data_IF_871233993637
#
_entry.id   IF_871233993637
#
_cell.length_a   1.000
_cell.length_b   1.000
_cell.length_c   1.000
_cell.angle_alpha   90.00
_cell.angle_beta   90.00
_cell.angle_gamma   90.00
#
_symmetry.space_group_name_H-M   'P 1'
#
loop_
_entity.id
_entity.type
_entity.pdbx_description
1 polymer ?
#
# COMPACT_ATOMS: atom_id res chain seq x y z
N UNK A 1 21.41 -14.69 21.84
CA UNK A 1 21.35 -13.28 21.27
C UNK A 1 20.37 -12.96 20.46
N UNK A 2 19.25 -12.42 21.05
CA UNK A 2 18.05 -11.89 19.54
C UNK A 2 18.99 -10.80 19.07
N UNK A 3 18.89 -10.08 18.03
CA UNK A 3 19.55 -8.63 17.88
C UNK A 3 18.12 -8.09 17.77
N UNK A 4 17.98 -7.08 19.11
CA UNK A 4 16.69 -6.24 18.51
C UNK A 4 17.08 -5.52 17.44
N UNK A 5 16.48 -5.68 16.67
CA UNK A 5 16.60 -4.77 15.18
C UNK A 5 15.55 -3.78 15.69
N UNK A 6 16.15 -2.44 15.77
CA UNK A 6 15.33 -1.22 16.35
C UNK A 6 14.14 -1.37 14.88
N UNK A 7 13.00 -0.95 15.49
CA UNK A 7 12.02 -0.47 14.32
C UNK A 7 12.35 0.97 14.70
N UNK A 8 12.81 1.77 12.90
CA UNK A 8 12.94 3.05 12.88
C UNK A 8 11.51 3.89 12.75
N UNK A 9 11.00 4.89 13.66
CA UNK A 9 10.22 5.69 13.58
C UNK A 9 10.75 7.22 13.25
N UNK A 10 9.86 7.21 12.37
CA UNK A 10 9.68 8.39 11.47
C UNK A 10 8.48 9.56 11.93
N UNK A 11 8.32 10.37 12.40
CA UNK A 11 6.89 11.00 12.47
C UNK A 11 6.86 12.62 12.48
N UNK A 12 5.28 12.81 11.74
CA UNK A 12 5.27 13.90 11.93
C UNK A 12 3.47 14.19 12.14
N UNK A 13 3.41 14.76 13.41
CA UNK A 13 2.14 14.30 14.18
C UNK A 13 2.15 15.62 15.71
N UNK A 14 1.13 16.18 15.37
CA UNK A 14 0.48 16.99 16.46
C UNK A 14 -0.13 16.10 17.71
N UNK A 15 1.27 15.35 18.69
CA UNK A 15 0.53 13.99 19.32
C UNK A 15 -0.30 14.32 20.78
N UNK A 16 -0.91 15.87 20.38
CA UNK A 16 -2.18 16.18 21.46
C UNK A 16 -3.43 16.11 21.00
N UNK A 17 -3.49 16.82 19.62
CA UNK A 17 -4.33 16.81 18.69
C UNK A 17 -4.54 15.41 18.38
N UNK A 18 -4.12 14.23 17.74
CA UNK A 18 -3.98 12.99 17.37
C UNK A 18 -4.70 12.10 18.88
N UNK A 19 -4.12 12.24 20.14
CA UNK A 19 -5.01 11.93 21.37
C UNK A 19 -6.32 12.30 21.41
N UNK A 20 -6.39 13.41 21.74
CA UNK A 20 -7.84 13.88 21.75
C UNK A 20 -8.75 13.87 20.70
N UNK A 21 -8.31 13.66 19.94
CA UNK A 21 -9.55 13.13 18.48
C UNK A 21 -9.46 11.83 17.93
N UNK A 22 -8.88 10.82 18.21
CA UNK A 22 -8.34 9.54 17.40
C UNK A 22 -9.88 9.05 16.74
N UNK A 23 -10.73 9.03 17.84
CA UNK A 23 -11.50 8.28 17.32
C UNK A 23 -12.89 9.18 16.36
N UNK A 24 -12.33 10.42 15.54
CA UNK A 24 -12.82 11.23 14.65
C UNK A 24 -11.80 11.24 13.35
N UNK A 25 -10.63 10.13 13.65
CA UNK A 25 -9.78 10.04 11.99
C UNK A 25 -10.02 8.74 11.68
N UNK A 26 -9.58 9.23 10.39
CA UNK A 26 -9.37 8.13 9.36
C UNK A 26 -7.55 7.36 9.43
N UNK A 27 -7.58 6.35 9.51
CA UNK A 27 -6.20 5.59 9.63
C UNK A 27 -6.03 5.16 7.88
N UNK A 28 -5.06 5.21 7.51
CA UNK A 28 -4.48 4.78 5.74
C UNK A 28 -3.79 4.40 5.97
N UNK A 29 -3.80 3.03 5.96
CA UNK A 29 -2.17 2.38 6.63
C UNK A 29 -1.48 1.50 4.84
N UNK A 30 -0.29 2.07 4.67
CA UNK A 30 0.68 1.66 3.80
C UNK A 30 1.11 0.19 4.19
N UNK A 31 1.21 -0.46 3.40
CA UNK A 31 2.37 -1.45 4.04
C UNK A 31 3.13 -2.23 3.12
N UNK A 32 4.30 -1.96 2.70
CA UNK A 32 5.42 -2.22 1.94
C UNK A 32 6.24 -3.22 2.14
N UNK A 33 7.01 -3.71 1.52
CA UNK A 33 8.10 -4.95 1.61
C UNK A 33 8.59 -4.81 3.00
N UNK A 34 9.12 -3.94 3.59
CA UNK A 34 9.99 -3.59 4.35
C UNK A 34 9.75 -2.19 5.15
N UNK A 35 9.00 -1.50 4.74
CA UNK A 35 8.22 -0.57 5.49
C UNK A 35 7.16 -0.47 5.79
N UNK A 36 6.12 0.48 6.74
CA UNK A 36 5.08 0.79 6.72
C UNK A 36 4.67 2.25 6.88
N UNK A 37 3.80 2.68 6.49
CA UNK A 37 3.53 4.35 6.00
C UNK A 37 1.90 4.81 7.25
N UNK A 38 2.26 5.58 7.79
CA UNK A 38 0.27 5.52 8.24
C UNK A 38 0.06 7.20 8.12
N UNK A 39 -1.00 7.49 7.94
CA UNK A 39 -1.45 8.87 7.41
C UNK A 39 -2.92 8.66 8.63
N UNK A 40 -2.79 9.39 9.47
CA UNK A 40 -4.12 9.98 9.76
C UNK A 40 -4.67 10.73 8.96
N UNK A 41 -5.90 11.00 8.65
CA UNK A 41 -6.29 12.18 8.04
C UNK A 41 -8.07 12.46 8.89
N UNK A 42 -8.44 13.84 8.75
CA UNK A 42 -9.92 13.82 9.17
C UNK A 42 -10.67 13.48 8.00
N UNK A 43 -12.08 13.09 7.80
CA UNK A 43 -12.95 12.56 7.59
C UNK A 43 -13.42 13.18 5.97
N UNK A 44 -13.66 14.42 6.63
CA UNK A 44 -14.70 14.80 5.68
C UNK A 44 -13.83 16.39 4.97
N UNK A 45 -12.31 16.59 5.25
CA UNK A 45 -11.66 17.72 4.99
C UNK A 45 -10.26 16.98 4.20
N UNK A 46 -9.91 15.91 4.71
CA UNK A 46 -8.58 15.07 4.32
C UNK A 46 -7.59 15.70 4.47
N UNK A 47 -7.55 16.97 5.96
CA UNK A 47 -6.65 17.07 6.34
C UNK A 47 -5.75 16.20 6.98
N UNK A 48 -4.31 16.16 6.71
CA UNK A 48 -3.28 15.36 7.47
C UNK A 48 -3.51 15.97 8.47
N UNK A 49 -3.89 14.79 9.99
CA UNK A 49 -3.52 15.00 10.81
C UNK A 49 -2.15 14.46 11.76
N UNK A 50 -2.26 13.39 10.80
CA UNK A 50 -0.37 12.49 11.30
C UNK A 50 -0.15 11.83 9.98
N UNK A 51 1.51 11.65 10.12
CA UNK A 51 2.32 10.43 9.32
C UNK A 51 3.40 10.34 10.39
N UNK A 52 3.04 8.52 9.81
CA UNK A 52 4.19 8.08 10.58
C UNK A 52 4.86 7.38 9.42
N UNK A 53 6.41 6.50 9.60
CA UNK A 53 6.76 5.69 9.02
C UNK A 53 7.51 4.83 9.67
N UNK A 54 7.78 3.68 9.72
CA UNK A 54 8.21 2.62 10.21
C UNK A 54 8.47 1.80 9.56
N UNK A 55 10.38 1.20 9.61
CA UNK A 55 11.45 0.75 8.71
C UNK A 55 10.94 -1.24 9.89
N UNK A 56 10.70 -1.92 8.89
CA UNK A 56 10.48 -3.39 9.39
C UNK A 56 11.69 -3.47 9.74
N UNK A 57 11.97 -4.78 10.35
CA UNK A 57 13.27 -5.48 11.03
C UNK A 57 12.73 -6.56 9.96
N UNK A 58 12.12 -7.06 9.39
CA UNK A 58 11.77 -8.20 8.16
C UNK A 58 10.50 -7.70 7.19
N UNK A 59 10.84 -8.78 6.19
CA UNK A 59 9.13 -8.43 4.75
C UNK A 59 8.17 -8.44 5.43
N UNK A 60 7.39 -7.51 5.30
CA UNK A 60 5.82 -7.80 5.99
C UNK A 60 5.10 -9.07 5.87
N UNK A 61 5.26 -9.91 4.76
CA UNK A 61 4.45 -10.60 4.88
C UNK A 61 5.05 -11.70 5.50
N UNK A 62 5.87 -11.59 6.30
CA UNK A 62 6.48 -12.74 7.24
C UNK A 62 6.51 -12.36 8.23
N UNK A 63 5.63 -10.99 9.00
CA UNK A 63 5.44 -10.84 10.52
C UNK A 63 4.72 -11.89 10.85
N UNK A 64 5.14 -12.30 12.27
CA UNK A 64 3.75 -13.49 13.03
C UNK A 64 2.70 -11.98 13.41
N UNK A 65 1.69 -12.61 13.94
CA UNK A 65 0.93 -11.76 14.88
C UNK A 65 1.46 -11.05 15.80
N UNK A 66 2.11 -11.71 16.37
CA UNK A 66 2.49 -10.90 17.73
C UNK A 66 3.37 -9.88 17.30
N UNK A 67 4.44 -10.13 16.37
CA UNK A 67 5.39 -9.08 15.63
C UNK A 67 4.61 -7.95 15.45
N UNK A 68 3.73 -8.17 14.51
CA UNK A 68 2.65 -7.42 13.37
C UNK A 68 1.97 -5.93 14.99
N UNK A 69 1.39 -6.78 15.84
CA UNK A 69 0.88 -6.13 17.10
C UNK A 69 1.52 -5.38 17.70
N UNK A 70 2.94 -5.82 18.35
CA UNK A 70 3.78 -5.12 18.31
C UNK A 70 4.89 -3.51 17.75
N UNK A 71 4.40 -3.83 16.19
CA UNK A 71 4.98 -2.86 15.89
C UNK A 71 3.75 -1.86 15.78
N UNK A 72 2.20 -2.43 15.65
CA UNK A 72 1.49 -1.52 15.91
C UNK A 72 1.65 -0.36 17.51
N UNK A 73 1.69 -1.42 18.57
CA UNK A 73 1.39 -1.22 19.92
C UNK A 73 3.14 -0.06 20.37
N UNK A 74 3.89 0.01 19.10
CA UNK A 74 4.92 1.05 18.94
C UNK A 74 4.63 2.72 18.61
N UNK A 75 2.93 2.58 18.39
CA UNK A 75 2.62 4.04 17.73
C UNK A 75 1.76 4.68 19.28
N UNK A 76 2.26 5.85 19.35
CA UNK A 76 1.38 6.56 20.30
C UNK A 76 0.28 7.25 20.22
N UNK A 77 -0.77 5.97 19.91
CA UNK A 77 -2.13 6.00 20.14
C UNK A 77 -2.78 4.88 19.59
N UNK A 78 -3.71 4.38 20.12
CA UNK A 78 -4.47 2.83 19.69
C UNK A 78 -5.07 2.73 17.82
N UNK A 79 -4.51 2.54 16.86
CA UNK A 79 -4.85 2.63 15.48
C UNK A 79 -6.55 2.11 15.58
N UNK A 80 -6.87 1.20 16.17
CA UNK A 80 -7.82 0.57 16.80
C UNK A 80 -9.42 1.17 17.39
N UNK A 81 -8.54 2.65 17.74
CA UNK A 81 -9.54 3.70 18.36
C UNK A 81 -10.26 4.68 17.25
N UNK A 82 -9.68 4.81 15.70
CA UNK A 82 -9.54 5.57 14.62
C UNK A 82 -11.39 5.02 14.24
N UNK A 83 -11.81 6.38 13.02
CA UNK A 83 -13.11 5.94 12.69
C UNK A 83 -13.16 4.44 11.51
N UNK A 84 -12.38 4.88 11.28
CA UNK A 84 -12.12 3.59 10.16
C UNK A 84 -10.62 3.31 9.80
N UNK A 85 -10.14 1.74 9.49
CA UNK A 85 -8.65 1.89 9.06
C UNK A 85 -9.08 1.27 7.94
N UNK A 86 -8.28 1.58 7.19
CA UNK A 86 -8.15 1.45 5.57
C UNK A 86 -6.72 0.74 5.14
N UNK A 87 -6.49 -0.36 4.76
CA UNK A 87 -4.80 -0.96 4.28
C UNK A 87 -5.34 -0.51 2.94
N UNK A 88 -3.51 -0.36 2.49
CA UNK A 88 -3.14 -0.05 1.25
C UNK A 88 -2.20 -1.15 1.25
N UNK A 89 -2.11 -1.89 0.60
CA UNK A 89 -0.56 -3.11 -0.16
C UNK A 89 -0.14 -3.05 -0.92
N UNK A 90 1.28 -2.24 -1.03
CA UNK A 90 2.07 -2.10 -1.95
C UNK A 90 2.94 -3.21 -2.17
N UNK A 91 2.42 -4.30 -2.87
CA UNK A 91 2.86 -5.28 -3.17
C UNK A 91 4.00 -5.34 -4.66
N UNK A 92 4.82 -5.94 -4.57
CA UNK A 92 6.14 -5.92 -5.82
C UNK A 92 5.75 -6.09 -7.26
N UNK A 93 4.44 -7.01 -6.93
CA UNK A 93 4.57 -7.72 -8.38
C UNK A 93 3.00 -7.19 -8.75
N UNK A 94 2.44 -6.93 -9.79
CA UNK A 94 1.16 -6.60 -9.83
C UNK A 94 1.02 -6.31 -11.29
N UNK A 95 -0.14 -6.32 -12.08
CA UNK A 95 -0.32 -6.27 -13.44
C UNK A 95 -1.49 -5.74 -13.67
N UNK A 96 -1.91 -4.95 -14.27
CA UNK A 96 -3.39 -4.02 -15.00
C UNK A 96 -3.31 -4.61 -16.43
N UNK A 97 -5.05 -4.89 -16.07
CA UNK A 97 -5.77 -5.44 -17.12
C UNK A 97 -6.58 -4.68 -17.55
N UNK A 98 -6.94 -4.41 -19.11
CA UNK A 98 -8.15 -3.71 -19.48
C UNK A 98 -8.91 -4.66 -18.75
N UNK A 99 -10.45 -3.70 -18.55
CA UNK A 99 -11.48 -3.99 -18.10
C UNK A 99 -12.09 -5.09 -19.57
N UNK A 100 -12.15 -4.79 -20.30
CA UNK A 100 -12.54 -5.77 -21.50
C UNK A 100 -11.72 -7.09 -21.74
N UNK A 101 -10.83 -7.51 -20.94
CA UNK A 101 -10.23 -8.33 -21.39
C UNK A 101 -10.25 -9.49 -19.98
N UNK A 102 -10.81 -8.73 -18.73
CA UNK A 102 -10.85 -9.09 -17.62
C UNK A 102 -11.63 -10.11 -17.32
N UNK A 103 -11.38 -11.24 -17.00
CA UNK A 103 -12.56 -12.48 -16.64
C UNK A 103 -12.25 -12.95 -15.46
N UNK A 104 -12.80 -13.07 -14.53
CA UNK A 104 -12.62 -13.36 -12.89
C UNK A 104 -11.83 -14.63 -12.58
N UNK A 105 -12.66 -15.57 -13.25
CA UNK A 105 -11.89 -16.95 -13.10
C UNK A 105 -10.94 -17.32 -13.91
N UNK A 106 -10.80 -16.82 -14.45
CA UNK A 106 -9.07 -16.25 -15.11
C UNK A 106 -7.88 -15.37 -14.91
N UNK A 107 -8.26 -14.68 -13.64
CA UNK A 107 -7.25 -13.87 -12.72
C UNK A 107 -6.06 -14.30 -12.48
N UNK A 108 -6.55 -15.68 -11.99
CA UNK A 108 -5.02 -16.48 -11.65
C UNK A 108 -3.74 -16.84 -13.12
N UNK A 109 -4.78 -17.42 -14.55
CA UNK A 109 -4.04 -17.05 -15.62
C UNK A 109 -3.14 -15.99 -16.15
N UNK A 110 -4.16 -15.18 -16.02
CA UNK A 110 -3.90 -13.97 -16.92
C UNK A 110 -2.80 -13.12 -15.83
N UNK A 111 -2.59 -13.17 -14.25
CA UNK A 111 -1.31 -12.81 -13.15
C UNK A 111 -0.04 -13.35 -13.68
N UNK A 112 -0.16 -15.31 -13.68
CA UNK A 112 0.81 -15.97 -14.15
C UNK A 112 1.39 -16.01 -15.63
N UNK A 113 0.43 -15.10 -16.37
CA UNK A 113 1.49 -14.88 -17.75
C UNK A 113 2.65 -13.78 -17.34
N UNK A 114 2.64 -13.17 -16.60
CA UNK A 114 4.13 -12.30 -16.33
C UNK A 114 4.67 -12.37 -15.32
N UNK A 115 3.82 -13.18 -14.14
CA UNK A 115 4.47 -13.29 -12.72
C UNK A 115 4.32 -14.48 -12.61
N UNK A 116 5.67 -15.25 -12.00
CA UNK A 116 5.77 -16.75 -11.65
C UNK A 116 4.70 -16.92 -10.29
N UNK A 117 3.92 -17.89 -10.31
CA UNK A 117 3.28 -18.21 -8.85
C UNK A 117 4.10 -18.39 -8.10
N UNK A 118 4.19 -18.12 -6.61
CA UNK A 118 4.87 -18.00 -5.44
C UNK A 118 3.84 -19.18 -4.56
N UNK A 119 3.98 -19.57 -3.86
CA UNK A 119 3.76 -20.86 -2.49
C UNK A 119 3.08 -20.04 -1.72
N UNK A 120 1.75 -20.21 -1.36
CA UNK A 120 0.65 -19.56 -0.27
C UNK A 120 0.46 -18.16 -0.48
N UNK A 121 0.24 -18.37 -1.72
CA UNK A 121 0.07 -17.08 -2.70
C UNK A 121 -1.17 -17.11 -3.19
N UNK A 122 -2.68 -16.02 -2.59
CA UNK A 122 -3.58 -16.10 -3.47
C UNK A 122 -3.53 -14.70 -4.27
N UNK A 123 -3.95 -15.05 -5.77
CA UNK A 123 -4.32 -13.85 -6.88
C UNK A 123 -5.25 -13.39 -6.57
N UNK A 124 -5.73 -11.77 -6.32
CA UNK A 124 -6.45 -11.26 -5.68
C UNK A 124 -6.58 -10.26 -7.28
N UNK A 125 -7.77 -9.51 -7.33
CA UNK A 125 -8.15 -8.42 -8.21
C UNK A 125 -9.06 -7.28 -7.62
N UNK A 126 -8.16 -5.97 -7.92
CA UNK A 126 -9.27 -4.66 -7.35
C UNK A 126 -9.40 -4.00 -9.07
N UNK A 127 -10.80 -3.34 -8.79
CA UNK A 127 -11.28 -2.27 -10.02
C UNK A 127 -10.59 -1.03 -9.56
N UNK A 128 -9.84 -0.41 -10.32
CA UNK A 128 -9.97 1.07 -10.78
C UNK A 128 -10.58 2.05 -12.20
N UNK A 129 -10.46 2.97 -11.80
CA UNK A 129 -11.18 3.60 -13.00
C UNK A 129 -10.17 3.26 -14.61
N UNK A 130 -8.54 2.35 -14.41
CA UNK A 130 -8.11 2.38 -15.57
C UNK A 130 -7.92 0.81 -16.05
N UNK A 131 -9.13 0.31 -15.45
CA UNK A 131 -8.38 -1.16 -15.41
C UNK A 131 -8.56 -2.30 -14.27
N UNK A 132 -8.19 -3.51 -14.31
CA UNK A 132 -8.40 -4.30 -13.19
C UNK A 132 -6.88 -4.57 -12.94
N UNK A 133 -6.68 -4.01 -11.79
CA UNK A 133 -5.08 -4.86 -10.85
C UNK A 133 -5.17 -6.16 -10.22
N UNK A 134 -4.20 -7.32 -11.06
CA UNK A 134 -4.04 -8.07 -10.66
C UNK A 134 -2.73 -8.12 -10.01
N UNK A 135 -2.91 -8.84 -8.58
CA UNK A 135 -1.61 -9.18 -7.23
C UNK A 135 -1.80 -10.23 -7.01
N UNK A 136 -1.01 -10.52 -6.06
CA UNK A 136 -1.31 -11.66 -5.36
C UNK A 136 -0.86 -11.21 -3.81
N UNK A 137 -1.40 -12.18 -2.98
CA UNK A 137 -1.29 -12.03 -1.57
C UNK A 137 -0.71 -13.00 -0.22
N UNK A 138 -0.07 -12.94 0.58
CA UNK A 138 0.34 -13.95 1.14
C UNK A 138 -0.48 -14.58 2.63
N UNK A 139 -0.76 -15.91 2.39
CA UNK A 139 -2.68 -16.15 2.74
C UNK A 139 -2.32 -16.04 4.36
N UNK A 140 -1.44 -16.24 4.68
CA UNK A 140 -0.86 -16.31 6.34
C UNK A 140 -1.05 -14.69 6.30
N UNK A 141 -0.05 -13.59 5.64
CA UNK A 141 -0.18 -12.41 6.29
C UNK A 141 -1.77 -11.72 6.22
N UNK A 142 -2.19 -11.89 5.27
CA UNK A 142 -3.72 -11.55 5.04
C UNK A 142 -4.49 -11.96 6.36
N UNK A 143 -4.53 -13.22 7.17
CA UNK A 143 -4.97 -13.68 8.31
C UNK A 143 -4.29 -13.16 9.50
N UNK A 144 -3.04 -12.15 8.99
CA UNK A 144 -2.09 -11.53 10.17
C UNK A 144 -2.83 -9.87 9.75
N UNK A 145 -3.14 -9.68 8.79
CA UNK A 145 -4.09 -8.33 9.10
C UNK A 145 -5.25 -8.32 9.70
N UNK A 146 -6.25 -9.22 9.01
CA UNK A 146 -7.53 -9.51 9.71
C UNK A 146 -7.77 -9.69 11.36
N UNK A 147 -6.42 -10.05 11.80
CA UNK A 147 -6.60 -10.86 12.98
C UNK A 147 -6.41 -9.45 14.15
N UNK A 148 -5.28 -8.82 13.42
CA UNK A 148 -4.52 -7.51 14.08
C UNK A 148 -5.38 -6.42 13.82
N UNK A 149 -6.43 -6.31 12.62
CA UNK A 149 -6.85 -5.33 12.77
C UNK A 149 -8.40 -5.50 12.08
N UNK A 150 -9.44 -6.10 12.89
CA UNK A 150 -10.74 -6.07 12.59
C UNK A 150 -11.68 -5.31 12.05
N UNK A 151 -11.91 -5.48 10.64
CA UNK A 151 -12.98 -4.62 10.22
C UNK A 151 -12.51 -3.24 9.64
N UNK A 152 -10.45 -3.80 8.94
CA UNK A 152 -9.91 -2.89 8.47
C UNK A 152 -10.24 -3.25 6.91
N UNK A 153 -10.55 -2.23 6.21
CA UNK A 153 -10.68 -2.43 4.78
C UNK A 153 -9.11 -2.75 4.33
N UNK A 154 -8.76 -3.50 3.05
CA UNK A 154 -7.96 -3.99 3.20
C UNK A 154 -8.00 -3.74 1.29
N UNK A 155 -7.10 -2.99 0.60
CA UNK A 155 -6.81 -2.49 -0.72
C UNK A 155 -5.64 -2.85 -1.12
N UNK A 156 -5.78 -2.84 -2.74
CA UNK A 156 -4.41 -2.81 -3.45
C UNK A 156 -4.15 -1.16 -3.23
N UNK A 157 -2.43 -1.01 -3.67
CA UNK A 157 -2.58 0.72 -3.48
C UNK A 157 -2.49 1.40 -4.51
N UNK A 158 -2.33 0.86 -5.87
CA UNK A 158 -3.10 1.42 -7.18
C UNK A 158 -4.21 1.95 -7.20
N UNK A 159 -5.16 1.20 -6.22
CA UNK A 159 -6.74 1.85 -6.31
C UNK A 159 -7.17 2.77 -5.79
N UNK A 160 -6.00 3.54 -4.74
CA UNK A 160 -5.83 5.22 -4.76
C UNK A 160 -4.93 5.86 -5.30
N UNK A 161 -3.44 5.29 -6.12
CA UNK A 161 -2.49 5.81 -6.44
C UNK A 161 -2.86 6.27 -7.92
N UNK A 162 -3.56 5.34 -8.60
CA UNK A 162 -4.00 5.56 -9.97
C UNK A 162 -5.12 7.13 -10.46
N UNK A 163 -6.21 7.15 -9.53
CA UNK A 163 -6.94 7.65 -9.07
C UNK A 163 -6.37 9.40 -8.70
N UNK A 164 -5.45 9.29 -7.89
CA UNK A 164 -4.76 10.32 -7.18
C UNK A 164 -4.03 10.97 -8.23
N UNK A 165 -3.26 10.31 -9.19
CA UNK A 165 -2.03 10.69 -9.90
C UNK A 165 -2.56 11.16 -11.32
N UNK A 166 -3.84 10.62 -11.78
CA UNK A 166 -4.61 11.35 -12.88
C UNK A 166 -5.39 12.67 -12.52
N UNK A 167 -5.79 13.34 -11.69
CA UNK A 167 -6.44 14.50 -10.85
C UNK A 167 -4.79 15.53 -11.24
N UNK A 168 -3.74 14.97 -10.72
CA UNK A 168 -2.23 15.96 -11.14
C UNK A 168 -1.89 15.94 -12.45
N UNK A 169 -2.21 15.65 -13.34
CA UNK A 169 -2.49 15.85 -14.53
C UNK A 169 -2.86 17.46 -14.92
N UNK A 170 -1.71 17.98 -15.61
CA UNK A 170 -2.21 19.29 -16.26
C UNK A 170 -2.85 18.88 -17.97
N UNK A 171 -3.01 19.48 -19.17
CA UNK A 171 -2.89 19.40 -20.24
C UNK A 171 -2.12 18.68 -21.28
N UNK A 172 -0.53 18.76 -20.75
CA UNK A 172 0.89 18.56 -21.21
C UNK A 172 0.93 16.94 -21.16
N UNK A 173 0.61 16.61 -20.64
CA UNK A 173 0.86 15.01 -20.52
C UNK A 173 2.32 15.21 -19.68
N UNK A 174 2.13 14.18 -18.46
CA UNK A 174 3.12 14.38 -17.78
C UNK A 174 4.15 13.19 -17.27
N UNK A 175 5.04 12.22 -17.29
CA UNK A 175 5.77 11.13 -16.76
C UNK A 175 5.85 11.39 -15.50
N UNK A 176 4.84 10.09 -14.51
CA UNK A 176 5.17 10.32 -13.41
C UNK A 176 6.32 9.17 -12.86
N UNK A 177 6.67 9.29 -11.74
CA UNK A 177 7.59 8.36 -10.98
C UNK A 177 7.21 8.28 -9.88
N UNK A 178 6.74 7.16 -9.30
CA UNK A 178 6.55 6.57 -7.63
C UNK A 178 7.75 5.71 -7.38
N UNK A 179 8.65 6.74 -6.13
CA UNK A 179 9.81 5.46 -5.96
C UNK A 179 9.35 4.56 -4.91
N UNK A 180 9.44 3.66 -4.44
CA UNK A 180 9.62 2.33 -3.71
C UNK A 180 11.38 2.30 -3.09
N UNK A 181 10.90 1.18 -2.33
CA UNK A 181 12.27 1.09 -1.62
C UNK A 181 13.16 0.05 -2.34
N UNK A 182 12.64 -0.62 -3.45
CA UNK A 182 13.71 -1.64 -4.45
C UNK A 182 12.70 -1.31 -5.54
N UNK A 183 11.72 -0.89 -6.43
CA UNK A 183 11.03 -0.27 -7.73
C UNK A 183 10.29 0.82 -7.68
N UNK A 184 10.69 1.45 -9.01
CA UNK A 184 9.74 2.46 -9.45
C UNK A 184 8.49 2.18 -10.03
N UNK A 185 7.58 2.73 -9.69
CA UNK A 185 6.21 3.02 -10.69
C UNK A 185 6.42 3.89 -11.91
N UNK A 186 6.16 3.50 -13.04
CA UNK A 186 6.24 4.29 -14.43
C UNK A 186 4.76 4.81 -14.77
N UNK A 187 4.13 5.65 -14.42
CA UNK A 187 2.52 6.16 -14.82
C UNK A 187 3.11 7.23 -16.26
N UNK A 188 2.16 6.97 -17.20
CA UNK A 188 2.00 8.17 -18.16
C UNK A 188 0.37 8.47 -18.49
N UNK A 189 0.45 9.84 -18.16
CA UNK A 189 -1.39 9.52 -18.49
C UNK A 189 -1.37 10.86 -19.74
N UNK A 190 -2.58 10.38 -20.66
CA UNK A 190 -2.93 11.45 -21.93
C UNK A 190 -3.99 11.69 -21.54
N UNK A 191 -4.17 13.44 -20.89
CA UNK A 191 -4.80 13.82 -20.50
C UNK A 191 -5.53 12.92 -19.01
N UNK A 192 -6.54 12.37 -18.96
CA UNK A 192 -7.49 12.13 -18.02
C UNK A 192 -7.26 10.25 -17.77
N UNK A 193 -6.50 9.94 -19.63
CA UNK A 193 -6.36 8.65 -19.91
C UNK A 193 -5.46 7.56 -19.35
N UNK A 194 -4.93 6.76 -18.62
CA UNK A 194 -3.62 6.06 -18.33
C UNK A 194 -3.28 5.18 -19.53
N UNK A 195 -1.96 6.16 -20.38
CA UNK A 195 -1.68 5.43 -21.48
C UNK A 195 -0.36 4.67 -21.29
N UNK A 196 0.53 4.39 -20.31
CA UNK A 196 1.18 3.30 -20.11
C UNK A 196 1.55 2.88 -17.83
N UNK A 197 1.58 2.18 -17.47
CA UNK A 197 1.89 1.35 -16.16
C UNK A 197 2.57 0.17 -16.45
N UNK A 198 3.52 0.63 -15.65
CA UNK A 198 4.02 -0.08 -15.43
C UNK A 198 5.33 -0.26 -14.05
N UNK A 199 6.24 -1.39 -13.84
CA UNK A 199 7.12 -1.24 -12.39
C UNK A 199 8.07 -1.79 -12.84
N UNK A 200 9.61 -0.87 -12.21
CA UNK A 200 10.91 -1.51 -12.71
C UNK A 200 11.27 -1.76 -11.74
N UNK A 201 11.93 -2.69 -10.81
CA UNK A 201 13.22 -2.94 -10.20
C UNK A 201 13.91 -2.22 -10.57
N UNK A 202 15.22 -1.34 -9.25
CA UNK A 202 16.16 -1.09 -9.33
C UNK A 202 16.98 -1.80 -8.29
N UNK A 203 18.62 -1.64 -8.25
CA UNK A 203 19.04 -1.87 -7.11
C UNK A 203 20.09 -0.20 -6.30
N UNK A 204 20.17 0.38 -7.23
CA UNK A 204 20.83 1.49 -6.90
C UNK A 204 20.48 2.72 -7.37
N UNK A 205 20.22 4.12 -7.25
CA UNK A 205 20.29 5.49 -7.39
C UNK A 205 20.55 5.56 -8.86
N UNK A 206 21.32 4.47 -9.62
CA UNK A 206 21.71 4.96 -10.68
C UNK A 206 21.11 4.33 -11.75
N UNK A 207 20.02 3.13 -11.31
CA UNK A 207 19.65 2.54 -11.60
C UNK A 207 18.60 3.63 -12.52
N UNK A 208 18.32 4.80 -11.37
CA UNK A 208 17.07 5.75 -11.86
C UNK A 208 16.71 6.63 -13.08
N UNK A 209 18.37 6.36 -13.33
CA UNK A 209 19.10 7.83 -14.04
C UNK A 209 19.39 7.15 -15.67
#
# INVERSE_FOLDING_TARGET
MQSQTETLYRNYCDKAFVAEHISQLKTYLFVGTTSMHIILAKPHTHELAGFFSIELASQADQLSLSAFKQVLSGLPFDISGTEQVVVYLIQPKYTLVPEALFVAEKASALYTIVHSPEKFHTVQHARTPFGIVLYATHDIFMGTLRLALPGAEVMHAMQCMLPAFSKLQDSSGKLQLVLHERYMDVLCFNKLNLSYCNRFPFESDTDII
#
